data_IF_903001546482
#
_entry.id   IF_903001546482
#
_cell.length_a   1.000
_cell.length_b   1.000
_cell.length_c   1.000
_cell.angle_alpha   90.00
_cell.angle_beta   90.00
_cell.angle_gamma   90.00
#
_symmetry.space_group_name_H-M   'P 1'
#
loop_
_entity.id
_entity.type
_entity.pdbx_description
1 polymer ?
#
# COMPACT_ATOMS: atom_id res chain seq x y z
N UNK A 1 -1.45 -8.42 -13.84
CA UNK A 1 0.01 -8.43 -13.45
C UNK A 1 0.71 -7.77 -14.72
N UNK A 2 0.92 -8.83 -15.78
CA UNK A 2 1.59 -8.32 -16.94
C UNK A 2 1.12 -6.72 -17.39
N UNK A 3 -0.10 -6.57 -17.48
CA UNK A 3 -0.71 -5.53 -18.18
C UNK A 3 -0.42 -3.77 -17.26
N UNK A 4 -0.31 -4.32 -15.49
CA UNK A 4 0.12 -2.98 -14.95
C UNK A 4 1.57 -2.52 -14.78
N UNK A 5 2.60 -3.60 -15.29
CA UNK A 5 3.74 -3.37 -15.00
C UNK A 5 4.30 -2.78 -16.45
N UNK A 6 3.35 -3.25 -17.26
CA UNK A 6 3.29 -2.55 -18.98
C UNK A 6 2.84 -1.42 -18.61
N UNK A 7 1.89 -1.16 -18.39
CA UNK A 7 1.33 0.45 -18.11
C UNK A 7 1.72 1.19 -17.46
N UNK A 8 2.86 0.72 -16.53
CA UNK A 8 3.22 1.71 -15.75
C UNK A 8 4.90 1.84 -16.43
N UNK A 9 5.50 1.35 -17.20
CA UNK A 9 6.79 1.32 -18.27
C UNK A 9 6.03 2.57 -19.06
N UNK A 10 5.11 2.00 -19.72
CA UNK A 10 4.59 2.87 -21.33
C UNK A 10 4.89 4.55 -20.61
N UNK A 11 4.34 4.22 -19.67
CA UNK A 11 3.75 5.75 -18.96
C UNK A 11 4.72 6.78 -18.26
N UNK A 12 5.52 5.71 -18.03
CA UNK A 12 7.24 6.20 -17.60
C UNK A 12 7.98 6.57 -18.73
N UNK A 13 7.71 6.10 -19.66
CA UNK A 13 8.29 6.23 -20.94
C UNK A 13 8.02 7.33 -21.82
N UNK A 14 6.74 7.50 -21.70
CA UNK A 14 5.45 9.09 -22.11
C UNK A 14 6.44 10.57 -21.96
N UNK A 15 6.14 9.76 -19.89
CA UNK A 15 6.33 11.51 -18.97
C UNK A 15 7.77 11.66 -19.38
N UNK A 16 8.73 11.16 -19.27
CA UNK A 16 10.29 11.32 -20.01
C UNK A 16 10.62 11.88 -21.54
N UNK A 17 9.82 11.45 -22.54
CA UNK A 17 9.52 11.69 -23.29
C UNK A 17 8.96 13.15 -23.68
N UNK A 18 8.14 13.35 -22.86
CA UNK A 18 7.22 14.72 -22.86
C UNK A 18 7.96 15.67 -21.90
N UNK A 19 9.06 15.55 -21.35
CA UNK A 19 9.96 15.97 -20.49
C UNK A 19 10.81 16.44 -20.79
N UNK A 20 11.34 15.97 -21.81
CA UNK A 20 12.53 16.10 -23.27
C UNK A 20 11.89 16.88 -24.31
N UNK A 21 10.66 16.61 -25.23
CA UNK A 21 9.73 17.88 -25.73
C UNK A 21 10.11 19.37 -25.39
N UNK A 22 9.87 19.34 -23.64
CA UNK A 22 9.42 20.16 -23.02
C UNK A 22 10.94 21.40 -23.02
N UNK A 23 11.93 20.56 -22.70
CA UNK A 23 13.42 20.92 -23.15
C UNK A 23 13.93 21.23 -24.61
N UNK A 24 13.31 20.53 -25.04
CA UNK A 24 13.72 20.88 -26.68
C UNK A 24 12.94 22.16 -27.41
N UNK A 25 11.60 22.16 -26.71
CA UNK A 25 11.03 22.98 -27.35
C UNK A 25 11.18 24.61 -26.34
N UNK A 26 11.93 24.67 -25.30
CA UNK A 26 12.15 25.50 -24.91
C UNK A 26 13.85 26.26 -24.87
N UNK A 27 14.76 25.40 -26.07
CA UNK A 27 16.25 25.41 -26.64
C UNK A 27 15.47 25.72 -28.22
N UNK A 28 14.72 25.68 -28.73
CA UNK A 28 14.12 26.03 -30.23
C UNK A 28 13.13 27.64 -29.91
N UNK A 29 13.09 27.62 -28.76
CA UNK A 29 12.62 29.01 -28.66
C UNK A 29 13.70 29.92 -28.04
N UNK A 30 14.17 30.49 -29.11
CA UNK A 30 15.29 31.23 -28.65
C UNK A 30 14.97 33.03 -28.83
N UNK A 31 13.70 33.08 -27.94
CA UNK A 31 13.21 34.60 -27.51
C UNK A 31 11.91 34.57 -27.61
N UNK A 32 11.26 33.84 -28.48
CA UNK A 32 9.68 34.69 -28.52
C UNK A 32 8.77 33.78 -28.61
N UNK A 33 8.90 32.14 -28.51
CA UNK A 33 7.79 31.30 -29.31
C UNK A 33 7.74 30.72 -27.83
N UNK A 34 6.43 31.69 -27.30
CA UNK A 34 5.58 31.13 -26.08
C UNK A 34 4.82 29.57 -26.31
N UNK A 35 3.95 29.96 -27.37
CA UNK A 35 2.89 28.80 -27.48
C UNK A 35 3.54 27.11 -27.60
N UNK A 36 4.47 27.04 -28.51
CA UNK A 36 4.94 25.74 -28.33
C UNK A 36 5.70 25.19 -26.79
N UNK A 37 6.57 26.29 -26.16
CA UNK A 37 6.70 25.43 -24.82
C UNK A 37 5.48 25.41 -23.74
N UNK A 38 4.30 25.84 -24.04
CA UNK A 38 3.06 25.97 -22.81
C UNK A 38 2.26 24.47 -23.65
N UNK A 39 2.15 24.20 -25.32
CA UNK A 39 1.47 22.79 -25.50
C UNK A 39 2.47 21.86 -25.30
N UNK A 40 3.64 22.01 -25.05
CA UNK A 40 4.36 20.95 -24.41
C UNK A 40 4.50 21.03 -22.71
N UNK A 41 4.41 22.22 -22.51
CA UNK A 41 4.18 22.17 -20.95
C UNK A 41 2.65 21.42 -20.43
N UNK A 42 1.46 21.76 -20.76
CA UNK A 42 0.44 21.10 -20.44
C UNK A 42 0.49 19.26 -20.84
N UNK A 43 1.05 19.31 -22.33
CA UNK A 43 1.57 17.70 -22.40
C UNK A 43 2.13 16.99 -21.77
N UNK A 44 3.39 17.55 -20.98
CA UNK A 44 4.13 17.12 -19.37
C UNK A 44 3.12 16.69 -18.59
N UNK A 45 2.73 18.02 -17.99
CA UNK A 45 1.26 17.82 -16.73
C UNK A 45 0.74 16.80 -16.78
N UNK A 46 0.29 16.55 -18.23
CA UNK A 46 -1.19 15.17 -18.44
C UNK A 46 -0.46 14.39 -18.33
N UNK A 47 1.01 14.16 -19.33
CA UNK A 47 1.49 12.49 -19.01
C UNK A 47 2.01 12.38 -17.54
N UNK A 48 2.53 13.58 -16.91
CA UNK A 48 2.97 13.33 -15.43
C UNK A 48 1.86 12.57 -14.05
N UNK A 49 0.30 13.12 -14.53
CA UNK A 49 -0.50 12.92 -14.29
C UNK A 49 -1.07 11.47 -14.31
N UNK A 50 -0.99 10.88 -15.62
CA UNK A 50 -1.20 9.77 -16.03
C UNK A 50 -0.19 8.73 -15.46
N UNK A 51 1.31 9.11 -15.01
CA UNK A 51 2.10 8.30 -14.36
C UNK A 51 2.03 8.47 -13.04
N UNK A 52 1.57 8.89 -12.45
CA UNK A 52 1.40 9.01 -10.91
C UNK A 52 0.02 8.09 -10.87
N UNK A 53 -1.00 8.04 -11.93
CA UNK A 53 -2.18 6.90 -11.41
C UNK A 53 -1.56 5.72 -12.06
N UNK A 54 -0.73 5.43 -13.12
CA UNK A 54 0.30 4.12 -12.81
C UNK A 54 1.01 3.71 -11.85
N UNK A 55 1.38 4.50 -11.19
CA UNK A 55 2.49 4.27 -9.69
C UNK A 55 1.13 3.67 -8.55
N UNK A 56 0.21 4.43 -8.25
CA UNK A 56 -1.48 4.33 -7.80
C UNK A 56 -1.58 2.72 -7.76
N UNK A 57 -1.75 2.46 -9.00
CA UNK A 57 -2.26 1.14 -9.23
C UNK A 57 -1.35 0.13 -9.07
N UNK A 58 -0.19 0.64 -9.35
CA UNK A 58 1.04 -0.78 -9.22
C UNK A 58 1.78 -0.64 -7.62
N UNK A 59 1.27 0.24 -6.71
CA UNK A 59 1.09 0.44 -5.76
C UNK A 59 -0.20 -0.65 -4.92
N UNK A 60 -1.32 -0.60 -5.42
CA UNK A 60 -2.56 -1.06 -4.73
C UNK A 60 -1.90 -2.52 -5.25
N UNK A 61 -1.51 -2.74 -6.15
CA UNK A 61 -1.05 -4.44 -7.00
C UNK A 61 -0.15 -5.01 -6.23
N UNK A 62 1.17 -4.31 -5.87
CA UNK A 62 2.02 -4.56 -4.26
C UNK A 62 1.66 -5.10 -3.75
N UNK A 63 0.50 -4.38 -2.71
CA UNK A 63 -0.11 -4.30 -1.75
C UNK A 63 -0.86 -5.59 -2.24
N UNK A 64 -1.83 -6.30 -2.87
CA UNK A 64 -2.97 -7.02 -3.08
C UNK A 64 -1.68 -8.38 -3.11
N UNK A 65 -0.78 -8.24 -3.96
CA UNK A 65 0.45 -9.36 -3.57
C UNK A 65 0.79 -9.72 -2.48
N UNK A 66 1.12 -9.05 -1.82
CA UNK A 66 1.51 -8.89 -0.25
C UNK A 66 0.40 -9.50 0.59
N UNK A 67 -0.78 -9.38 0.46
CA UNK A 67 -1.78 -9.59 1.46
C UNK A 67 -2.65 -11.62 0.64
N UNK A 68 -2.18 -11.67 -0.64
CA UNK A 68 -2.21 -12.67 -1.20
C UNK A 68 -1.34 -13.88 -0.67
N UNK A 69 0.17 -13.29 -0.59
CA UNK A 69 1.16 -13.87 0.23
C UNK A 69 1.07 -13.79 1.76
N UNK A 70 0.17 -13.16 2.53
CA UNK A 70 0.20 -13.25 3.84
C UNK A 70 -0.66 -14.10 4.05
N UNK A 71 -2.18 -14.31 3.27
CA UNK A 71 -3.39 -15.41 3.53
C UNK A 71 -2.73 -16.83 3.14
N UNK A 72 -1.64 -17.00 1.94
CA UNK A 72 -1.52 -18.48 1.80
C UNK A 72 -0.55 -18.74 2.75
N UNK A 73 0.14 -18.29 3.37
CA UNK A 73 0.92 -18.94 4.57
C UNK A 73 -0.02 -19.34 5.98
N UNK A 74 -1.08 -18.69 6.08
CA UNK A 74 -1.82 -19.41 6.88
C UNK A 74 -2.69 -20.37 6.80
N UNK A 75 -3.32 -21.14 5.93
CA UNK A 75 -4.01 -22.30 5.32
C UNK A 75 -3.27 -23.39 5.32
N UNK A 76 -2.04 -23.59 4.69
CA UNK A 76 -0.94 -25.10 4.73
C UNK A 76 -0.69 -25.48 6.36
N UNK A 77 -0.76 -24.65 7.69
CA UNK A 77 -0.62 -25.20 8.76
C UNK A 77 -1.66 -25.80 9.54
N UNK A 78 -3.04 -25.48 8.77
CA UNK A 78 -4.28 -25.81 9.38
C UNK A 78 -5.39 -27.00 8.51
N UNK A 79 -4.77 -27.32 7.23
CA UNK A 79 -4.81 -28.61 6.57
C UNK A 79 -3.62 -29.67 6.47
N UNK A 80 -3.80 -30.76 7.92
CA UNK A 80 -3.21 -31.64 7.59
C UNK A 80 -3.21 -32.87 6.69
N UNK A 81 -2.08 -32.54 5.68
CA UNK A 81 -1.84 -33.34 4.53
C UNK A 81 -2.06 -34.88 4.82
N UNK A 82 -3.35 -35.14 4.59
CA UNK A 82 -3.76 -36.63 4.63
C UNK A 82 -3.34 -36.86 3.63
N UNK A 83 -2.46 -37.19 3.21
CA UNK A 83 -1.63 -38.21 2.26
C UNK A 83 -2.10 -39.93 2.83
N UNK A 84 -3.04 -40.35 2.05
CA UNK A 84 -3.57 -41.41 3.05
C UNK A 84 -2.25 -42.70 2.64
N UNK A 85 -2.31 -43.50 3.64
CA UNK A 85 -2.09 -44.65 4.25
C UNK A 85 -2.73 -45.83 3.96
N UNK A 86 -3.81 -46.15 3.29
CA UNK A 86 -4.62 -47.19 3.79
C UNK A 86 -4.02 -48.83 4.41
N UNK A 87 -3.97 -48.88 5.68
CA UNK A 87 -4.01 -49.91 6.68
C UNK A 87 -3.09 -49.89 7.43
N UNK A 88 -3.89 -49.56 8.94
CA UNK A 88 -3.64 -50.18 9.81
C UNK A 88 -5.15 -50.14 11.02
N UNK A 89 -6.17 -51.47 11.00
CA UNK A 89 -6.93 -51.53 12.02
C UNK A 89 -6.76 -50.83 13.39
N UNK A 90 -8.38 -50.78 13.81
CA UNK A 90 -8.82 -50.26 15.15
C UNK A 90 -8.34 -50.80 16.39
N UNK A 91 -7.98 -49.90 17.05
CA UNK A 91 -7.59 -49.59 18.36
C UNK A 91 -8.01 -48.68 19.20
N UNK A 92 -9.44 -48.62 19.92
CA UNK A 92 -9.40 -48.21 21.18
C UNK A 92 -8.40 -47.40 21.67
N UNK A 93 -8.92 -46.06 21.94
CA UNK A 93 -9.40 -45.07 23.23
C UNK A 93 -10.18 -44.00 22.94
N UNK A 94 -10.73 -43.56 23.88
CA UNK A 94 -11.11 -41.95 24.14
C UNK A 94 -10.70 -41.11 24.72
N UNK A 95 -9.48 -40.62 24.05
CA UNK A 95 -8.69 -39.60 24.19
C UNK A 95 -8.36 -38.68 23.76
N UNK A 96 -9.09 -37.42 23.92
CA UNK A 96 -9.04 -36.43 23.17
C UNK A 96 -7.82 -35.79 22.85
N UNK A 97 -6.84 -35.76 21.47
CA UNK A 97 -5.94 -35.83 20.64
C UNK A 97 -5.16 -34.95 21.50
N UNK A 98 -3.72 -34.75 22.29
CA UNK A 98 -3.22 -34.10 22.95
C UNK A 98 -3.54 -33.05 21.99
N UNK A 99 -3.88 -31.71 22.42
CA UNK A 99 -3.80 -30.48 22.54
C UNK A 99 -2.13 -29.95 21.86
N UNK A 100 -1.76 -30.30 20.78
CA UNK A 100 -0.26 -29.92 20.64
C UNK A 100 0.20 -28.58 20.86
N UNK A 101 0.98 -28.17 21.37
CA UNK A 101 1.68 -26.67 21.75
C UNK A 101 1.37 -26.14 20.37
N UNK A 102 2.14 -26.67 19.26
CA UNK A 102 2.36 -26.20 18.47
C UNK A 102 0.96 -25.93 17.39
N UNK A 103 -0.13 -26.42 17.65
CA UNK A 103 -1.24 -25.76 17.62
C UNK A 103 -1.71 -24.70 18.35
N UNK A 104 -1.64 -24.16 19.54
CA UNK A 104 -2.14 -23.37 20.50
C UNK A 104 -0.97 -22.31 20.11
N UNK A 105 0.32 -22.21 19.70
CA UNK A 105 1.40 -21.57 19.11
C UNK A 105 1.00 -20.77 17.80
N UNK A 106 0.24 -21.36 16.90
CA UNK A 106 -0.13 -20.86 15.25
C UNK A 106 -1.43 -20.13 15.98
N UNK A 107 -2.09 -20.95 16.54
CA UNK A 107 -3.43 -19.62 16.89
C UNK A 107 -2.93 -18.66 17.70
N UNK A 108 -2.08 -18.49 18.52
CA UNK A 108 -1.34 -17.53 19.37
C UNK A 108 -0.99 -16.35 18.75
N UNK A 109 -0.22 -16.83 17.11
CA UNK A 109 0.23 -16.04 16.30
C UNK A 109 -0.88 -14.95 15.43
N UNK A 110 -1.85 -16.22 14.83
CA UNK A 110 -2.73 -15.76 14.21
C UNK A 110 -3.78 -14.89 14.73
N UNK A 111 -4.13 -15.07 16.31
CA UNK A 111 -4.82 -13.84 17.25
C UNK A 111 -4.14 -12.60 17.29
N UNK A 112 -2.33 -12.94 17.31
CA UNK A 112 -1.50 -11.87 17.70
C UNK A 112 -1.84 -10.62 15.95
N UNK A 113 -1.87 -11.16 14.68
CA UNK A 113 -2.23 -10.99 13.84
C UNK A 113 -3.26 -9.80 13.69
N UNK A 114 -4.24 -10.59 13.94
CA UNK A 114 -5.55 -10.22 14.10
C UNK A 114 -5.83 -8.58 14.73
N UNK A 115 -5.20 -9.26 15.92
CA UNK A 115 -5.32 -7.72 16.92
C UNK A 115 -4.71 -6.68 16.06
N UNK A 116 -3.53 -6.66 15.30
CA UNK A 116 -2.51 -5.52 14.95
C UNK A 116 -3.62 -4.91 13.62
N UNK A 117 -4.58 -6.21 13.12
CA UNK A 117 -5.07 -5.44 12.06
C UNK A 117 -6.09 -4.68 12.53
N UNK A 118 -7.14 -5.01 13.42
CA UNK A 118 -8.11 -4.35 14.16
C UNK A 118 -7.44 -2.90 14.64
N UNK A 119 -5.94 -2.83 15.27
CA UNK A 119 -5.48 -1.69 15.93
C UNK A 119 -5.29 -1.01 14.51
N UNK A 120 -4.92 -1.34 13.43
CA UNK A 120 -4.71 -0.74 12.27
C UNK A 120 -6.35 -0.18 11.74
N UNK A 121 -6.96 -0.83 11.95
CA UNK A 121 -8.78 -0.69 11.02
C UNK A 121 -9.07 0.11 11.71
N UNK A 122 -9.01 0.05 13.19
CA UNK A 122 -9.98 1.20 13.99
C UNK A 122 -9.61 2.82 13.74
N UNK A 123 -9.73 2.82 12.75
CA UNK A 123 -9.53 4.33 11.62
C UNK A 123 -10.65 4.52 10.78
N UNK A 124 -11.97 4.17 11.33
CA UNK A 124 -12.70 4.75 10.21
C UNK A 124 -14.35 5.19 11.32
N UNK A 125 -14.78 6.08 11.97
CA UNK A 125 -15.99 6.75 12.25
C UNK A 125 -16.58 7.19 11.71
N UNK A 126 -17.13 6.88 10.54
CA UNK A 126 -18.41 7.90 9.65
C UNK A 126 -18.62 8.83 10.46
N UNK A 127 -18.62 9.92 10.56
CA UNK A 127 -19.76 11.38 10.92
C UNK A 127 -20.61 11.06 12.00
N UNK A 128 -20.44 12.19 13.17
CA UNK A 128 -21.07 13.31 13.59
C UNK A 128 -20.57 14.09 14.50
N UNK A 129 -20.51 15.51 14.50
CA UNK A 129 -20.81 16.91 15.03
C UNK A 129 -19.92 16.91 16.41
N UNK A 130 -19.37 17.47 16.59
CA UNK A 130 -18.96 18.48 18.06
C UNK A 130 -18.20 18.19 19.09
N UNK A 131 -17.18 18.82 19.82
CA UNK A 131 -16.54 20.12 19.93
C UNK A 131 -15.33 20.24 20.30
N UNK A 132 -14.53 21.31 20.00
CA UNK A 132 -13.36 21.75 20.64
C UNK A 132 -13.14 21.52 21.89
N UNK A 133 -11.75 21.23 22.31
CA UNK A 133 -10.95 21.88 23.31
C UNK A 133 -9.94 22.85 22.77
N UNK A 134 -9.57 23.76 23.39
CA UNK A 134 -8.22 24.86 22.83
C UNK A 134 -7.17 23.90 23.27
N UNK A 135 -6.16 23.63 22.45
CA UNK A 135 -4.89 23.71 22.72
C UNK A 135 -4.13 24.60 23.77
N UNK A 136 -3.55 24.83 24.85
CA UNK A 136 -3.29 26.28 25.58
C UNK A 136 -2.12 27.01 24.75
N UNK A 137 -2.20 27.71 23.73
CA UNK A 137 -0.90 28.80 23.05
C UNK A 137 0.11 28.58 24.41
N UNK A 138 1.40 27.85 24.12
CA UNK A 138 2.37 27.55 24.75
C UNK A 138 3.04 29.60 24.36
N UNK A 139 2.84 30.33 25.27
CA UNK A 139 3.22 31.49 26.29
C UNK A 139 4.75 31.11 26.51
N UNK A 140 5.43 31.36 25.26
CA UNK A 140 7.30 31.08 25.59
C UNK A 140 8.18 32.22 24.24
N UNK A 141 7.16 33.81 24.10
CA UNK A 141 7.78 34.75 23.86
C UNK A 141 7.26 36.04 24.80
N UNK A 142 7.52 36.04 25.98
CA UNK A 142 7.68 37.42 26.65
C UNK A 142 9.19 37.79 26.72
N UNK A 143 9.26 39.44 26.71
CA UNK A 143 10.64 39.93 26.55
C UNK A 143 11.41 39.67 25.31
N UNK A 144 11.82 40.48 24.67
CA UNK A 144 12.55 42.16 25.12
C UNK A 144 12.07 43.20 24.19
N UNK A 145 11.75 44.29 24.70
CA UNK A 145 11.69 45.48 23.98
C UNK A 145 12.95 46.86 23.94
N UNK A 146 13.64 47.10 22.81
CA UNK A 146 14.00 48.23 23.14
C UNK A 146 15.43 48.44 22.19
N UNK A 147 15.06 48.79 20.93
CA UNK A 147 16.15 50.58 20.66
C UNK A 147 15.95 50.41 19.19
#
# INVERSE_FOLDING_TARGET
MDNIVDALNNAYQEFVAAAASVLEAKESASGQKMTTTDAALENFKQRWELFKVACDQAEEFVESVKQRIGSECLVDEATGSVVGKPGQAASTSTGLPPISAVRLEQMSKAVRWLVIELQHGSGTAGGSSHPHPPAPFDARFSEDSAQ
#
